data_IF_232416818700
#
_entry.id   IF_232416818700
#
_cell.length_a   1.000
_cell.length_b   1.000
_cell.length_c   1.000
_cell.angle_alpha   90.00
_cell.angle_beta   90.00
_cell.angle_gamma   90.00
#
_symmetry.space_group_name_H-M   'P 1'
#
loop_
_entity.id
_entity.type
_entity.pdbx_description
1 polymer ?
#
# COMPACT_ATOMS: atom_id res chain seq x y z
N UNK A 1 7.09 18.16 5.17
CA UNK A 1 6.60 16.72 5.47
C UNK A 1 7.31 15.73 4.24
N UNK A 2 7.33 14.92 4.73
CA UNK A 2 8.10 13.79 3.79
C UNK A 2 7.11 13.30 2.68
N UNK A 3 7.71 12.73 1.34
CA UNK A 3 6.78 12.20 0.40
C UNK A 3 6.06 11.30 0.75
N UNK A 4 6.68 9.85 1.74
CA UNK A 4 5.44 9.43 2.48
C UNK A 4 4.13 10.16 3.14
N UNK A 5 4.62 11.42 3.99
CA UNK A 5 3.34 11.90 4.60
C UNK A 5 2.45 12.67 3.39
N UNK A 6 3.05 12.94 2.41
CA UNK A 6 2.25 13.44 1.35
C UNK A 6 1.28 12.36 0.85
N UNK A 7 1.65 11.20 0.48
CA UNK A 7 1.37 10.31 -0.26
C UNK A 7 0.29 9.70 0.99
N UNK A 8 0.73 8.96 1.40
CA UNK A 8 -0.45 8.53 2.80
C UNK A 8 -1.39 9.43 3.21
N UNK A 9 -1.22 11.16 3.12
CA UNK A 9 -1.94 11.87 3.89
C UNK A 9 -2.44 11.72 5.56
N UNK A 10 -0.96 11.30 5.95
CA UNK A 10 -0.92 10.42 7.73
C UNK A 10 0.22 11.77 8.47
N UNK A 11 -0.27 12.40 9.00
CA UNK A 11 0.76 13.60 10.17
C UNK A 11 1.68 12.69 10.10
N UNK A 12 1.47 11.74 10.85
CA UNK A 12 2.51 10.99 11.98
C UNK A 12 3.80 10.14 10.90
N UNK A 13 3.05 10.16 9.45
CA UNK A 13 4.44 9.37 8.95
C UNK A 13 5.96 9.79 9.02
N UNK A 14 6.14 11.16 8.93
CA UNK A 14 7.57 11.36 9.54
C UNK A 14 7.52 10.76 10.91
N UNK A 15 6.63 10.93 11.87
CA UNK A 15 7.24 10.66 13.02
C UNK A 15 7.60 8.95 13.12
N UNK A 16 6.82 8.34 12.06
CA UNK A 16 7.33 6.94 12.11
C UNK A 16 8.67 6.84 11.48
N UNK A 17 9.09 7.40 10.29
CA UNK A 17 10.09 7.92 9.70
C UNK A 17 11.28 7.64 10.78
N UNK A 18 11.18 8.95 11.36
CA UNK A 18 12.26 9.05 12.73
C UNK A 18 12.80 8.43 13.24
N UNK A 19 11.82 7.62 13.89
CA UNK A 19 11.25 6.46 15.03
C UNK A 19 12.20 5.09 14.27
N UNK A 20 11.45 4.60 12.97
CA UNK A 20 12.95 3.50 12.15
C UNK A 20 13.98 3.83 11.65
N UNK A 21 14.53 5.47 11.17
CA UNK A 21 15.56 5.56 11.50
C UNK A 21 16.93 5.17 12.55
N UNK A 22 16.42 4.87 13.96
CA UNK A 22 17.53 4.04 14.33
C UNK A 22 17.80 3.04 14.31
N UNK A 23 18.71 2.70 14.24
CA UNK A 23 19.17 1.42 13.64
C UNK A 23 18.96 -0.23 14.57
N UNK A 24 18.44 -0.13 15.86
CA UNK A 24 18.40 -0.57 16.90
C UNK A 24 16.58 -1.15 16.63
N UNK A 25 15.51 -0.30 16.29
CA UNK A 25 14.68 -0.43 16.13
C UNK A 25 14.16 -1.38 14.96
N UNK A 26 13.39 -2.58 15.92
CA UNK A 26 12.50 -3.52 14.54
C UNK A 26 11.65 -2.88 13.88
N UNK A 27 11.29 -2.30 12.54
CA UNK A 27 10.55 -2.06 12.11
C UNK A 27 9.34 -3.08 11.23
N UNK A 28 9.77 -4.48 11.46
CA UNK A 28 8.85 -5.24 11.68
C UNK A 28 7.97 -5.59 13.05
N UNK A 29 8.83 -5.58 13.76
CA UNK A 29 7.80 -5.88 15.27
C UNK A 29 6.80 -4.28 15.29
N UNK A 30 7.32 -3.33 14.72
CA UNK A 30 6.54 -1.75 14.30
C UNK A 30 5.25 -2.39 13.73
N UNK A 31 5.76 -2.59 13.01
CA UNK A 31 4.41 -2.95 11.77
C UNK A 31 3.35 -3.84 12.67
N UNK A 32 3.72 -5.05 13.07
CA UNK A 32 2.67 -5.73 13.84
C UNK A 32 2.26 -5.02 15.29
N UNK A 33 2.67 -4.23 15.92
CA UNK A 33 2.14 -3.47 16.72
C UNK A 33 0.98 -2.36 15.89
N UNK A 34 1.21 -1.87 14.92
CA UNK A 34 0.27 -1.17 14.46
C UNK A 34 -0.75 -1.36 13.75
N UNK A 35 -0.35 -3.11 13.75
CA UNK A 35 -1.98 -3.69 13.02
C UNK A 35 -2.66 -4.40 13.95
N UNK A 36 -1.93 -4.73 15.33
CA UNK A 36 -2.49 -5.05 16.49
C UNK A 36 -3.24 -4.24 17.03
N UNK A 37 -2.93 -2.42 16.97
CA UNK A 37 -3.72 -1.52 17.44
C UNK A 37 -4.74 -1.17 16.56
N UNK A 38 -4.63 -1.36 15.25
CA UNK A 38 -5.69 -1.20 14.24
C UNK A 38 -6.67 -2.00 14.39
N UNK A 39 -6.26 -3.16 14.67
CA UNK A 39 -7.16 -4.04 15.41
C UNK A 39 -8.14 -3.91 16.56
N UNK A 40 -7.41 -3.55 17.08
CA UNK A 40 -7.90 -3.21 18.64
C UNK A 40 -8.80 -1.78 18.75
N UNK A 41 -8.70 -0.95 18.03
CA UNK A 41 -9.63 0.13 18.00
C UNK A 41 -10.78 -0.25 16.85
N UNK A 42 -10.88 -0.82 15.99
CA UNK A 42 -11.56 -1.28 14.97
C UNK A 42 -12.74 -2.26 16.04
N UNK A 43 -12.01 -2.97 16.36
CA UNK A 43 -12.87 -3.74 17.63
C UNK A 43 -13.51 -3.29 18.80
N UNK A 44 -12.86 -1.96 19.10
CA UNK A 44 -13.49 -1.91 20.87
C UNK A 44 -13.56 -0.49 20.62
N UNK A 45 -14.87 0.35 20.23
CA UNK A 45 -15.46 1.59 19.64
C UNK A 45 -14.80 2.42 21.00
N UNK A 46 -14.96 1.55 22.49
CA UNK A 46 -14.95 2.54 23.72
C UNK A 46 -13.27 3.15 23.61
N UNK A 47 -12.19 2.27 22.91
CA UNK A 47 -10.83 2.52 22.66
C UNK A 47 -10.51 3.81 22.10
N UNK A 48 -11.12 3.64 20.63
CA UNK A 48 -10.48 4.75 19.73
C UNK A 48 -11.50 6.30 20.24
N UNK A 49 -12.72 5.85 21.10
CA UNK A 49 -13.14 7.19 20.90
C UNK A 49 -12.27 7.77 21.98
N UNK A 50 -11.77 6.75 23.39
CA UNK A 50 -11.18 7.64 24.47
C UNK A 50 -9.61 8.18 23.49
N UNK A 51 -9.17 7.68 22.80
CA UNK A 51 -7.56 8.03 21.91
C UNK A 51 -8.30 9.67 21.37
N UNK A 52 -9.26 9.57 20.97
CA UNK A 52 -9.29 10.92 19.87
C UNK A 52 -10.31 11.37 20.68
N UNK A 53 -10.41 11.68 21.64
CA UNK A 53 -11.36 12.57 22.08
C UNK A 53 -11.29 14.15 22.36
N UNK A 54 -11.71 15.34 21.73
CA UNK A 54 -11.40 16.29 21.76
C UNK A 54 -11.18 17.11 22.90
N UNK A 55 -12.47 16.65 24.17
CA UNK A 55 -12.26 17.11 25.76
C UNK A 55 -10.91 16.79 26.16
N UNK A 56 -10.03 16.12 25.94
CA UNK A 56 -8.84 15.38 26.68
C UNK A 56 -8.26 16.07 26.17
N UNK A 57 -6.87 16.58 27.03
CA UNK A 57 -5.51 17.38 26.70
C UNK A 57 -4.98 15.98 25.45
N UNK A 58 -3.60 16.53 24.89
CA UNK A 58 -3.38 15.61 24.37
C UNK A 58 -2.53 15.25 25.14
N UNK A 59 -1.64 15.46 26.07
CA UNK A 59 -1.07 14.74 27.28
C UNK A 59 -1.47 13.46 28.25
N UNK A 60 -3.23 13.81 28.40
CA UNK A 60 -4.30 13.01 29.10
C UNK A 60 -4.45 11.87 28.38
N UNK A 61 -4.80 11.94 26.77
CA UNK A 61 -4.74 11.00 25.78
C UNK A 61 -3.29 9.75 25.61
N UNK A 62 -2.10 10.51 25.71
CA UNK A 62 -0.59 10.51 25.85
C UNK A 62 -0.46 9.24 26.81
N UNK A 63 -1.00 9.67 28.11
CA UNK A 63 -0.47 8.83 29.24
C UNK A 63 -1.98 7.88 29.32
N UNK A 64 -2.93 7.96 28.92
CA UNK A 64 -4.14 6.71 28.80
C UNK A 64 -3.40 5.76 27.77
N UNK A 65 -2.94 6.32 26.72
CA UNK A 65 -1.98 4.85 26.00
C UNK A 65 -1.43 4.31 26.34
N UNK A 66 -0.07 5.07 27.14
CA UNK A 66 0.83 4.16 27.97
C UNK A 66 0.16 3.74 29.07
N UNK A 67 -0.47 3.80 29.46
CA UNK A 67 -1.01 2.72 30.70
C UNK A 67 -1.87 1.94 30.26
N UNK A 68 -2.41 1.88 28.96
CA UNK A 68 -3.41 0.62 28.47
C UNK A 68 -2.71 -0.12 27.78
N UNK A 69 -1.24 0.35 26.94
CA UNK A 69 -0.62 -0.84 25.45
C UNK A 69 0.74 -0.69 26.15
N UNK A 70 1.36 0.00 27.32
CA UNK A 70 2.82 -0.39 26.68
C UNK A 70 3.15 -1.70 27.27
N UNK A 71 2.62 -2.39 28.16
CA UNK A 71 2.88 -4.19 28.32
C UNK A 71 2.19 -5.07 27.56
N UNK A 72 1.60 -4.35 26.19
CA UNK A 72 0.96 -5.10 24.80
C UNK A 72 1.85 -4.77 23.89
N UNK A 73 2.74 -3.43 23.83
CA UNK A 73 3.46 -3.04 22.31
C UNK A 73 4.64 -4.14 22.52
N UNK A 74 5.40 -4.09 21.37
CA UNK A 74 6.71 -5.04 21.72
C UNK A 74 7.81 -4.04 21.29
N UNK A 75 7.62 -2.68 21.11
CA UNK A 75 8.68 -1.55 20.90
C UNK A 75 8.18 -0.24 21.43
N UNK A 76 9.23 0.27 22.08
CA UNK A 76 9.17 1.57 22.62
C UNK A 76 8.86 2.67 21.48
N UNK A 77 9.48 2.38 19.90
CA UNK A 77 8.69 3.39 19.21
C UNK A 77 7.82 3.54 18.45
N UNK A 78 6.86 1.73 18.72
CA UNK A 78 5.52 2.22 18.39
C UNK A 78 4.78 3.07 19.19
N UNK A 79 5.34 2.69 20.67
CA UNK A 79 4.67 3.34 21.77
C UNK A 79 4.95 4.95 21.68
N UNK A 80 5.47 4.92 21.35
CA UNK A 80 6.50 6.96 21.15
C UNK A 80 5.50 7.58 20.01
N UNK A 81 5.39 6.60 18.81
CA UNK A 81 4.41 7.39 17.82
C UNK A 81 2.77 7.10 18.00
N UNK A 82 2.75 6.36 18.78
CA UNK A 82 1.04 6.28 18.87
C UNK A 82 0.80 7.00 19.65
N UNK A 83 1.35 7.83 20.82
CA UNK A 83 1.50 8.99 22.08
C UNK A 83 1.45 10.11 21.29
N UNK A 84 1.89 10.62 20.24
CA UNK A 84 2.31 11.88 19.20
C UNK A 84 0.83 11.76 18.55
N UNK A 85 0.50 10.54 17.81
CA UNK A 85 -1.01 10.10 17.23
C UNK A 85 -2.13 11.33 17.95
N UNK A 86 -2.02 10.44 18.97
CA UNK A 86 -3.25 10.77 20.16
C UNK A 86 -2.87 12.43 20.39
N UNK A 87 -2.24 12.89 20.77
CA UNK A 87 -1.98 14.41 20.75
C UNK A 87 -2.67 14.76 19.59
N UNK A 88 -2.68 14.65 18.28
CA UNK A 88 -2.92 15.00 17.43
C UNK A 88 -4.83 15.28 17.12
N UNK A 89 -5.51 16.23 16.53
CA UNK A 89 -6.61 16.48 16.22
C UNK A 89 -7.20 15.56 15.26
N UNK A 90 -8.34 14.51 15.38
CA UNK A 90 -8.73 13.89 14.86
C UNK A 90 -10.15 13.96 13.86
N UNK A 91 -10.51 14.50 12.68
CA UNK A 91 -11.79 14.63 12.31
C UNK A 91 -12.97 13.45 12.93
N UNK A 92 -12.49 12.34 12.75
CA UNK A 92 -13.01 11.17 12.80
C UNK A 92 -12.73 9.92 13.10
N UNK A 93 -13.18 8.87 14.00
CA UNK A 93 -12.90 7.72 14.60
C UNK A 93 -12.01 6.65 13.02
N UNK A 94 -12.58 6.79 11.81
CA UNK A 94 -12.41 6.01 10.91
C UNK A 94 -11.13 6.18 10.36
N UNK A 95 -10.80 7.89 10.06
CA UNK A 95 -9.46 8.49 9.86
C UNK A 95 -7.94 7.78 10.67
N UNK A 96 -8.27 7.79 12.19
CA UNK A 96 -7.36 7.12 12.98
C UNK A 96 -6.89 6.05 13.03
N UNK A 97 -8.29 5.28 12.65
CA UNK A 97 -8.14 3.77 12.50
C UNK A 97 -7.62 3.33 10.93
N UNK A 98 -7.45 4.33 10.18
CA UNK A 98 -6.98 4.20 8.64
C UNK A 98 -5.54 4.55 8.85
N UNK A 99 -5.39 5.62 9.89
CA UNK A 99 -3.54 6.04 10.18
C UNK A 99 -3.07 4.98 10.73
N UNK A 100 -3.18 4.45 11.80
CA UNK A 100 -2.22 3.33 12.05
C UNK A 100 -2.38 2.14 10.92
N UNK A 101 -3.27 1.81 10.33
CA UNK A 101 -3.17 0.63 9.29
C UNK A 101 -2.23 1.29 8.32
N UNK A 102 -2.24 2.49 8.23
CA UNK A 102 -0.65 3.02 7.27
C UNK A 102 -0.03 3.09 7.38
N UNK A 103 0.84 3.30 8.97
CA UNK A 103 1.81 3.36 9.80
C UNK A 103 2.38 1.93 9.79
N UNK A 104 1.25 1.03 10.01
CA UNK A 104 1.76 -0.56 9.76
C UNK A 104 2.23 -1.10 8.39
N UNK A 105 1.77 -0.49 7.30
CA UNK A 105 2.30 -0.95 6.25
C UNK A 105 3.44 -0.28 5.93
N UNK A 106 3.36 0.69 6.16
CA UNK A 106 4.90 1.94 6.22
C UNK A 106 5.89 1.07 6.76
N UNK A 107 5.79 0.65 8.10
CA UNK A 107 6.85 -0.32 8.51
C UNK A 107 7.37 -1.72 8.14
N UNK A 108 6.70 -2.29 7.64
CA UNK A 108 7.04 -3.67 6.96
C UNK A 108 7.36 -2.83 5.74
N UNK A 109 7.27 -2.07 4.77
CA UNK A 109 7.72 -1.88 3.48
C UNK A 109 9.43 -1.02 3.66
N UNK A 110 9.35 -0.56 5.30
CA UNK A 110 10.52 0.21 5.61
C UNK A 110 12.03 -1.11 5.90
N UNK A 111 10.90 -2.13 6.48
CA UNK A 111 11.75 -3.41 6.75
C UNK A 111 12.02 -3.89 5.61
N UNK A 112 11.37 -3.94 4.90
CA UNK A 112 11.89 -4.61 3.25
C UNK A 112 12.86 -3.51 2.85
N UNK A 113 13.01 -2.35 2.54
CA UNK A 113 13.32 -1.36 2.31
C UNK A 113 15.10 -1.94 2.89
N UNK A 114 15.52 -1.53 4.14
CA UNK A 114 16.42 -2.38 5.23
C UNK A 114 17.01 -3.64 4.34
N UNK A 115 16.45 -4.51 3.97
CA UNK A 115 16.71 -5.66 3.56
C UNK A 115 17.14 -5.63 2.19
N UNK A 116 16.72 -4.80 0.99
CA UNK A 116 17.29 -4.12 -0.05
C UNK A 116 15.70 -5.16 -0.88
N UNK A 117 14.92 -5.16 -0.36
CA UNK A 117 14.32 -5.75 -1.15
C UNK A 117 12.60 -5.70 -1.46
N UNK A 118 12.92 -4.17 -1.53
CA UNK A 118 11.61 -3.75 -2.06
C UNK A 118 11.41 -3.44 -3.70
N UNK A 119 12.23 -4.15 -4.15
CA UNK A 119 12.07 -4.49 -6.06
C UNK A 119 11.17 -5.29 -6.14
N UNK A 120 11.54 -6.44 -5.25
CA UNK A 120 10.94 -7.75 -4.90
C UNK A 120 9.88 -7.45 -4.63
N UNK A 121 9.09 -6.68 -3.30
CA UNK A 121 7.70 -6.69 -2.89
C UNK A 121 7.00 -5.94 -3.43
N UNK A 122 7.56 -4.94 -4.67
CA UNK A 122 7.09 -4.35 -5.26
C UNK A 122 6.38 -5.15 -6.82
N UNK A 123 7.06 -6.30 -7.17
CA UNK A 123 6.94 -6.68 -8.28
C UNK A 123 6.35 -8.08 -7.96
N UNK A 124 5.93 -9.01 -7.24
CA UNK A 124 5.41 -9.47 -5.88
C UNK A 124 3.93 -8.97 -5.93
N UNK A 125 3.89 -7.92 -5.13
CA UNK A 125 2.71 -7.22 -5.27
C UNK A 125 1.75 -6.96 -6.24
N UNK A 126 2.42 -6.43 -7.66
CA UNK A 126 2.08 -6.31 -9.06
C UNK A 126 1.80 -7.66 -9.62
N UNK A 127 2.57 -8.91 -9.56
CA UNK A 127 2.18 -10.00 -9.99
C UNK A 127 1.18 -11.10 -9.07
N UNK A 128 0.69 -10.87 -8.01
CA UNK A 128 -0.47 -11.36 -7.22
C UNK A 128 -1.58 -10.50 -7.78
N UNK A 129 -1.58 -8.75 -7.84
CA UNK A 129 -2.44 -8.57 -8.03
C UNK A 129 -3.17 -8.23 -9.83
N UNK A 130 -1.83 -8.97 -10.62
CA UNK A 130 -2.33 -8.95 -12.34
C UNK A 130 -3.10 -10.76 -12.30
N UNK A 131 -2.68 -11.63 -11.41
CA UNK A 131 -3.26 -12.88 -10.96
C UNK A 131 -4.35 -12.90 -11.05
N UNK A 132 -5.08 -12.01 -9.73
CA UNK A 132 -6.24 -11.71 -9.57
C UNK A 132 -7.13 -10.86 -9.90
N UNK A 133 -6.82 -10.65 -11.07
CA UNK A 133 -7.40 -9.92 -11.61
C UNK A 133 -8.26 -10.94 -13.11
N UNK A 134 -7.02 -11.92 -13.60
CA UNK A 134 -7.52 -12.67 -14.32
C UNK A 134 -8.01 -13.54 -13.91
N UNK A 135 -8.19 -14.17 -12.45
CA UNK A 135 -9.03 -15.21 -11.27
C UNK A 135 -10.19 -14.61 -10.67
N UNK A 136 -11.34 -14.32 -11.60
CA UNK A 136 -12.71 -13.35 -10.77
C UNK A 136 -12.57 -14.15 -9.08
N UNK A 137 -13.31 -15.68 -9.65
CA UNK A 137 -13.53 -15.98 -8.24
C UNK A 137 -12.76 -16.29 -7.18
N UNK A 138 -11.76 -16.51 -7.42
CA UNK A 138 -10.11 -16.15 -5.97
C UNK A 138 -10.44 -15.59 -5.95
N UNK A 139 -10.72 -14.18 -6.56
CA UNK A 139 -10.60 -12.77 -6.15
C UNK A 139 -12.05 -12.36 -5.66
N UNK A 140 -12.99 -12.64 -5.46
CA UNK A 140 -14.46 -12.89 -4.53
C UNK A 140 -13.85 -13.57 -3.50
N UNK A 141 -13.69 -14.72 -3.62
CA UNK A 141 -13.19 -15.77 -2.56
C UNK A 141 -12.30 -14.83 -0.95
N UNK A 142 -11.73 -14.01 -1.76
CA UNK A 142 -10.52 -13.17 -0.61
C UNK A 142 -10.90 -11.83 -0.68
N UNK A 143 -12.07 -11.29 -0.79
CA UNK A 143 -11.90 -10.28 -1.01
C UNK A 143 -13.54 -10.00 -0.32
N UNK A 144 -14.11 -10.87 -0.31
CA UNK A 144 -15.33 -10.63 0.25
C UNK A 144 -15.68 -11.04 1.82
N UNK A 145 -16.19 -10.30 2.46
CA UNK A 145 -16.30 -10.99 4.30
C UNK A 145 -17.39 -11.62 4.56
N UNK A 146 -18.33 -11.36 3.30
CA UNK A 146 -19.19 -12.78 3.49
C UNK A 146 -18.83 -14.62 3.07
N UNK A 147 -18.14 -14.65 2.95
CA UNK A 147 -17.32 -15.91 2.61
C UNK A 147 -16.28 -16.50 3.70
N UNK A 148 -16.41 -16.02 4.36
CA UNK A 148 -15.58 -16.22 5.44
C UNK A 148 -15.21 -15.23 6.68
N UNK A 149 -14.56 -15.75 7.77
CA UNK A 149 -13.65 -14.85 8.61
C UNK A 149 -12.04 -14.19 7.68
N UNK A 150 -11.65 -13.07 8.39
CA UNK A 150 -10.67 -12.34 7.91
C UNK A 150 -9.32 -13.06 8.06
N UNK A 151 -9.59 -13.94 8.93
CA UNK A 151 -8.11 -15.33 9.28
C UNK A 151 -8.50 -16.15 8.44
N UNK A 152 -9.66 -16.76 8.43
CA UNK A 152 -9.99 -17.88 7.00
C UNK A 152 -9.53 -17.37 5.31
N UNK A 153 -9.49 -16.56 5.20
CA UNK A 153 -9.49 -15.63 3.83
C UNK A 153 -7.82 -15.22 3.76
N UNK A 154 -7.40 -14.70 5.20
CA UNK A 154 -5.48 -15.11 4.96
C UNK A 154 -5.29 -15.99 5.04
N UNK A 155 -5.63 -17.11 5.80
CA UNK A 155 -5.11 -18.54 5.15
C UNK A 155 -5.17 -18.88 4.16
N UNK A 156 -6.17 -18.92 3.18
CA UNK A 156 -6.59 -19.68 1.95
C UNK A 156 -5.70 -18.46 1.09
N UNK A 157 -5.05 -17.19 1.43
CA UNK A 157 -3.58 -16.53 0.53
C UNK A 157 -2.74 -17.02 1.26
N UNK A 158 -2.51 -17.62 2.35
CA UNK A 158 -0.97 -18.09 2.45
C UNK A 158 -0.79 -19.67 1.89
N UNK A 159 -1.61 -20.44 1.86
CA UNK A 159 -1.84 -21.63 0.78
C UNK A 159 -1.89 -21.19 -0.52
N UNK A 160 -2.16 -20.30 -1.09
CA UNK A 160 -1.96 -20.70 -3.00
C UNK A 160 -0.70 -19.59 -3.11
N UNK A 161 -0.18 -18.81 -2.26
CA UNK A 161 1.02 -17.76 -2.22
C UNK A 161 2.33 -17.74 -1.64
N UNK A 162 2.40 -18.09 -0.44
CA UNK A 162 3.14 -18.44 0.87
C UNK A 162 4.22 -18.90 0.34
N UNK A 163 4.06 -19.85 -0.67
CA UNK A 163 5.83 -20.48 -0.96
C UNK A 163 6.64 -19.62 -2.22
N UNK A 164 5.50 -18.54 -2.89
CA UNK A 164 5.89 -18.12 -3.96
C UNK A 164 6.14 -16.38 -3.50
N UNK A 165 5.75 -16.28 -2.75
CA UNK A 165 6.04 -14.41 -1.93
C UNK A 165 7.01 -14.49 -1.01
N UNK A 166 7.73 -13.30 -0.84
CA UNK A 166 8.55 -12.43 0.33
C UNK A 166 7.72 -13.03 1.53
N UNK A 167 8.01 -12.46 2.54
CA UNK A 167 7.30 -12.39 3.67
C UNK A 167 6.87 -11.37 4.12
N UNK A 168 7.49 -10.18 3.84
CA UNK A 168 6.73 -8.89 3.80
C UNK A 168 5.37 -8.81 2.98
N UNK A 169 5.91 -9.46 1.17
CA UNK A 169 4.76 -9.36 0.41
C UNK A 169 3.21 -10.22 0.94
N UNK A 170 3.70 -11.33 1.60
CA UNK A 170 2.64 -11.95 2.32
C UNK A 170 2.10 -11.80 3.24
N UNK A 171 2.63 -10.77 4.09
CA UNK A 171 2.08 -10.22 5.25
C UNK A 171 1.17 -8.99 5.01
N UNK A 172 1.68 -7.79 3.53
CA UNK A 172 0.84 -7.21 3.35
C UNK A 172 -0.41 -7.78 2.64
N UNK A 173 -0.20 -8.57 1.44
CA UNK A 173 -1.74 -9.51 1.18
C UNK A 173 -2.39 -9.86 2.23
N UNK A 174 -1.97 -10.63 3.07
CA UNK A 174 -2.89 -11.27 4.14
C UNK A 174 -3.56 -9.96 4.82
N UNK A 175 -2.75 -8.65 5.22
CA UNK A 175 -3.10 -7.37 5.52
C UNK A 175 -4.34 -7.21 4.39
N UNK A 176 -4.29 -7.04 3.02
CA UNK A 176 -4.95 -6.42 2.21
C UNK A 176 -6.06 -7.16 2.30
N UNK A 177 -6.09 -8.82 2.09
CA UNK A 177 -7.47 -9.53 2.57
C UNK A 177 -8.16 -9.68 3.36
N UNK A 178 -7.45 -9.63 4.14
CA UNK A 178 -8.47 -9.03 5.94
C UNK A 178 -9.21 -7.95 6.22
N UNK A 179 -9.08 -6.91 5.37
CA UNK A 179 -9.03 -5.67 5.59
C UNK A 179 -10.13 -5.37 3.93
N UNK A 180 -10.30 -5.88 2.93
CA UNK A 180 -10.64 -5.98 2.10
C UNK A 180 -12.53 -5.98 2.17
N UNK A 181 -12.81 -5.05 1.83
CA UNK A 181 -14.61 -4.32 1.74
C UNK A 181 -14.66 -4.68 0.00
N UNK A 182 -15.92 -5.24 -0.52
CA UNK A 182 -15.84 -5.55 -1.94
C UNK A 182 -15.21 -4.79 -2.71
N UNK A 183 -14.48 -5.18 -3.57
CA UNK A 183 -13.65 -4.57 -4.64
C UNK A 183 -12.03 -3.89 -4.80
N UNK A 184 -12.01 -3.59 -3.02
CA UNK A 184 -10.64 -3.00 -2.50
C UNK A 184 -9.47 -3.85 -2.84
N UNK A 185 -9.22 -4.93 -2.51
CA UNK A 185 -8.38 -5.71 -2.65
C UNK A 185 -7.44 -5.40 -3.83
N UNK A 186 -7.64 -5.45 -5.24
CA UNK A 186 -6.36 -4.71 -6.21
C UNK A 186 -6.46 -3.26 -5.99
N UNK A 187 -7.29 -2.44 -5.33
CA UNK A 187 -6.70 -1.38 -5.05
C UNK A 187 -5.95 -0.74 -4.07
N UNK A 188 -5.78 -1.49 -2.87
CA UNK A 188 -5.07 -2.01 -1.71
C UNK A 188 -3.42 -2.23 -2.41
N UNK A 189 -3.58 -3.47 -2.96
CA UNK A 189 -2.28 -4.15 -3.73
C UNK A 189 -1.84 -3.31 -4.49
N UNK A 190 -2.13 -2.14 -5.40
CA UNK A 190 -1.72 -1.75 -5.97
C UNK A 190 -1.10 -0.32 -5.22
N UNK A 191 -1.81 0.13 -4.52
CA UNK A 191 -1.44 1.77 -3.67
C UNK A 191 -0.30 1.04 -3.07
N UNK A 192 -0.02 0.04 -2.33
CA UNK A 192 1.37 -0.82 -1.46
C UNK A 192 2.43 -0.64 -2.14
N UNK A 193 2.05 -1.05 -3.72
CA UNK A 193 2.96 -1.19 -4.88
C UNK A 193 3.56 0.47 -4.48
N UNK A 194 3.02 1.43 -5.16
CA UNK A 194 2.98 2.48 -5.53
C UNK A 194 3.87 3.15 -4.10
N UNK A 195 3.27 3.21 -3.27
CA UNK A 195 4.33 3.49 -1.67
C UNK A 195 5.40 2.62 -1.86
N UNK A 196 5.86 1.41 -2.07
CA UNK A 196 7.33 0.62 -1.96
C UNK A 196 7.96 1.41 -2.98
N UNK A 197 7.88 1.62 -4.34
CA UNK A 197 8.15 2.49 -5.20
C UNK A 197 8.69 4.17 -4.87
N UNK A 198 8.19 5.24 -3.79
CA UNK A 198 8.43 6.00 -3.42
C UNK A 198 9.10 5.77 -2.24
N UNK A 199 9.34 5.22 -1.57
CA UNK A 199 10.17 5.31 -0.45
C UNK A 199 11.49 4.62 -1.07
N UNK A 200 11.73 4.40 -2.73
CA UNK A 200 13.02 4.13 -2.90
C UNK A 200 13.18 5.05 -3.76
N UNK A 201 12.29 6.87 -3.64
CA UNK A 201 12.47 7.93 -4.46
C UNK A 201 11.91 7.75 -5.77
N UNK A 202 11.48 6.78 -6.22
CA UNK A 202 10.75 5.79 -7.51
C UNK A 202 9.36 6.52 -7.74
N UNK A 203 8.97 6.45 -9.38
CA UNK A 203 7.44 6.46 -9.60
C UNK A 203 7.22 5.37 -10.43
N UNK A 204 6.11 4.64 -9.21
CA UNK A 204 5.66 3.71 -10.11
C UNK A 204 4.93 3.78 -11.53
N UNK A 205 5.09 3.16 -12.76
CA UNK A 205 4.36 3.42 -13.82
C UNK A 205 3.69 2.03 -14.68
N UNK A 206 2.64 1.97 -14.43
CA UNK A 206 1.79 0.73 -14.96
C UNK A 206 1.67 0.94 -16.21
N UNK A 207 2.71 -0.42 -17.23
CA UNK A 207 2.28 -0.56 -18.95
C UNK A 207 1.50 -1.81 -18.94
N UNK A 208 0.53 -1.09 -19.55
CA UNK A 208 0.46 -2.57 -20.19
C UNK A 208 0.06 -2.75 -21.78
N UNK A 209 0.56 -3.57 -22.56
CA UNK A 209 0.96 -3.92 -23.67
C UNK A 209 0.13 -4.76 -24.52
N UNK A 210 -0.15 -4.77 -25.50
CA UNK A 210 -0.59 -6.14 -26.21
C UNK A 210 0.31 -7.15 -26.47
N UNK A 211 1.94 -6.87 -26.80
CA UNK A 211 2.27 -8.15 -27.01
C UNK A 211 3.66 -8.10 -25.51
N UNK A 212 4.56 -8.79 -25.63
CA UNK A 212 5.84 -8.94 -24.76
C UNK A 212 6.63 -7.49 -25.19
N UNK A 213 7.05 -7.03 -24.11
CA UNK A 213 8.17 -5.72 -24.58
C UNK A 213 9.92 -6.49 -24.98
N UNK A 214 10.44 -6.11 -26.08
CA UNK A 214 11.98 -5.78 -25.29
C UNK A 214 12.31 -5.54 -24.44
N UNK A 215 13.77 -5.99 -24.27
CA UNK A 215 14.36 -4.99 -23.35
C UNK A 215 14.93 -4.09 -23.17
N UNK A 216 15.44 -3.74 -24.53
CA UNK A 216 15.68 -2.83 -25.45
C UNK A 216 14.35 -1.57 -25.18
N UNK A 217 13.30 -1.80 -25.59
CA UNK A 217 12.15 -1.12 -26.06
C UNK A 217 11.79 -0.67 -24.02
N UNK A 218 11.28 -1.67 -23.54
CA UNK A 218 11.90 -1.34 -21.80
C UNK A 218 12.66 -0.45 -21.83
N UNK A 219 13.78 -0.30 -21.97
CA UNK A 219 14.37 0.51 -21.27
C UNK A 219 14.78 2.27 -21.78
N UNK A 220 14.07 2.17 -23.18
CA UNK A 220 13.73 3.33 -23.96
C UNK A 220 12.51 4.31 -23.07
N UNK A 221 11.66 3.30 -22.94
CA UNK A 221 10.35 3.85 -22.54
C UNK A 221 10.62 4.18 -21.21
N UNK A 222 11.33 3.50 -20.70
CA UNK A 222 12.36 4.41 -19.26
C UNK A 222 12.68 5.28 -19.54
N UNK A 223 13.87 5.58 -19.65
CA UNK A 223 14.49 6.87 -19.75
C UNK A 223 13.30 7.56 -20.99
N UNK A 224 12.57 7.81 -21.15
CA UNK A 224 11.59 8.21 -22.03
C UNK A 224 10.61 9.40 -20.69
N UNK A 225 9.89 8.18 -19.72
CA UNK A 225 9.39 8.20 -18.30
C UNK A 225 10.45 9.28 -17.36
N UNK A 226 11.36 8.56 -17.45
CA UNK A 226 12.18 9.37 -16.50
C UNK A 226 12.60 10.99 -16.68
N UNK A 227 12.67 10.86 -17.95
CA UNK A 227 12.78 13.00 -18.55
C UNK A 227 11.64 13.00 -18.40
N UNK A 228 10.74 12.97 -18.46
CA UNK A 228 8.93 13.50 -18.29
C UNK A 228 8.69 13.62 -17.14
N UNK A 229 8.59 12.76 -16.28
CA UNK A 229 8.41 13.15 -14.73
C UNK A 229 9.49 13.36 -14.18
N UNK A 230 10.76 13.92 -14.06
CA UNK A 230 11.69 14.24 -13.25
C UNK A 230 12.54 13.70 -12.18
N UNK A 231 12.28 12.06 -12.65
CA UNK A 231 12.44 11.01 -11.37
C UNK A 231 12.44 9.67 -11.94
N UNK A 232 13.32 9.15 -10.93
CA UNK A 232 13.54 7.68 -11.05
C UNK A 232 11.70 6.73 -11.69
N UNK A 233 12.12 5.89 -12.37
CA UNK A 233 10.44 5.11 -12.62
C UNK A 233 11.31 3.48 -12.63
N UNK A 234 10.03 3.50 -12.16
CA UNK A 234 9.77 1.71 -11.86
C UNK A 234 8.72 1.68 -12.72
N UNK A 235 9.18 0.34 -13.54
CA UNK A 235 8.20 -0.23 -14.68
C UNK A 235 7.51 -1.42 -14.35
N UNK A 236 6.07 -1.28 -14.32
CA UNK A 236 5.34 -2.83 -13.64
C UNK A 236 4.04 -3.01 -15.26
N UNK A 237 5.08 -3.88 -15.78
CA UNK A 237 4.85 -4.63 -17.82
C UNK A 237 3.66 -5.38 -17.43
N UNK A 238 2.34 -5.67 -17.92
CA UNK A 238 1.52 -6.59 -17.77
C UNK A 238 1.23 -6.96 -19.80
N UNK A 239 1.15 -8.03 -20.36
CA UNK A 239 0.78 -8.22 -21.38
C UNK A 239 -0.76 -8.25 -21.45
N UNK A 240 -1.60 -7.38 -22.31
CA UNK A 240 -3.03 -7.49 -22.11
C UNK A 240 -3.54 -7.75 -23.93
N UNK A 241 -3.76 -9.34 -23.87
CA UNK A 241 -3.88 -9.82 -25.86
C UNK A 241 -4.71 -9.37 -26.04
N UNK A 242 -6.24 -9.02 -24.98
CA UNK A 242 -7.52 -7.97 -25.51
C UNK A 242 -7.14 -6.25 -26.26
N UNK A 243 -5.96 -5.55 -26.01
CA UNK A 243 -5.40 -4.93 -26.79
C UNK A 243 -5.55 -4.81 -28.02
N UNK A 244 -5.92 -3.93 -29.18
CA UNK A 244 -5.76 -3.91 -30.31
C UNK A 244 -4.52 -3.63 -30.93
N UNK A 245 -3.46 -3.30 -29.78
CA UNK A 245 -1.90 -3.09 -30.17
C UNK A 245 -1.49 -1.91 -29.35
N UNK A 246 -0.56 -1.32 -29.33
CA UNK A 246 0.39 -0.47 -28.36
C UNK A 246 0.26 -0.55 -27.28
N UNK A 247 -0.06 0.13 -26.42
CA UNK A 247 0.56 -0.04 -24.92
C UNK A 247 -0.32 1.63 -24.05
N UNK A 248 -0.86 1.21 -22.83
CA UNK A 248 -1.13 2.15 -21.92
C UNK A 248 -0.53 2.25 -20.46
N UNK A 249 -0.08 3.55 -20.33
CA UNK A 249 0.65 3.89 -19.42
C UNK A 249 -0.31 4.55 -18.27
N UNK A 250 -0.24 4.09 -17.26
CA UNK A 250 -0.79 4.89 -15.71
C UNK A 250 0.14 5.24 -14.91
N UNK A 251 0.50 6.58 -14.61
CA UNK A 251 1.27 7.16 -13.53
C UNK A 251 0.13 8.12 -12.46
N UNK A 252 0.25 6.73 -11.05
CA UNK A 252 -0.60 7.63 -10.32
C UNK A 252 -1.68 7.98 -10.85
N UNK A 253 -2.12 9.36 -10.80
CA UNK A 253 -3.43 9.98 -11.30
C UNK A 253 -3.14 10.52 -12.63
N UNK A 254 -1.96 10.53 -13.58
CA UNK A 254 -2.10 10.28 -14.85
C UNK A 254 -2.31 8.77 -15.68
N UNK A 255 -3.27 8.58 -16.03
CA UNK A 255 -3.55 7.32 -17.71
C UNK A 255 -2.86 8.56 -19.14
N UNK A 256 -2.33 7.94 -19.74
CA UNK A 256 -1.75 8.19 -21.15
C UNK A 256 -1.98 6.62 -21.68
N UNK A 257 -2.87 6.89 -22.45
CA UNK A 257 -3.43 6.24 -23.83
C UNK A 257 -2.84 6.03 -24.98
N UNK A 258 -1.78 5.34 -25.55
CA UNK A 258 -0.73 5.53 -26.66
C UNK A 258 -1.33 3.87 -27.57
N UNK A 259 -2.38 3.33 -27.15
CA UNK A 259 -3.27 2.38 -27.97
C UNK A 259 -3.18 2.70 -29.20
N UNK A 260 -3.24 1.71 -30.26
CA UNK A 260 -3.80 1.85 -31.76
C UNK A 260 -5.51 2.27 -31.85
N UNK A 261 -6.18 1.43 -30.76
CA UNK A 261 -7.87 1.93 -30.64
C UNK A 261 -7.96 3.50 -30.49
N UNK A 262 -7.63 3.90 -29.59
CA UNK A 262 -7.08 5.51 -29.25
C UNK A 262 -6.85 6.24 -30.49
N UNK A 263 -6.07 6.50 -31.23
CA UNK A 263 -5.35 6.41 -32.32
C UNK A 263 -6.66 6.05 -33.36
N UNK A 264 -6.78 5.36 -33.71
CA UNK A 264 -7.88 5.32 -34.75
C UNK A 264 -9.38 6.04 -34.04
N UNK A 265 -9.50 5.73 -33.37
CA UNK A 265 -10.24 6.81 -32.65
C UNK A 265 -10.21 8.31 -33.10
N UNK A 266 -9.16 9.05 -32.24
CA UNK A 266 -9.07 10.20 -32.91
C UNK A 266 -9.00 10.23 -34.40
N UNK A 267 -8.07 9.34 -35.31
CA UNK A 267 -8.15 9.71 -36.58
C UNK A 267 -9.89 9.48 -37.18
N UNK A 268 -10.60 8.59 -37.03
CA UNK A 268 -11.93 9.12 -36.96
C UNK A 268 -12.38 9.90 -36.94
N UNK A 269 -12.06 10.40 -35.50
CA UNK A 269 -13.07 12.19 -35.49
C UNK A 269 -12.42 12.68 -35.56
N UNK A 270 -10.84 13.49 -36.51
CA UNK A 270 -10.55 14.04 -37.23
C UNK A 270 -10.77 13.75 -38.29
N UNK A 271 -11.27 13.33 -38.95
CA UNK A 271 -11.84 12.51 -40.48
C UNK A 271 -13.76 12.95 -40.63
N UNK A 272 -14.44 12.92 -39.37
CA UNK A 272 -15.63 13.55 -39.27
C UNK A 272 -15.90 15.12 -38.98
N UNK A 273 -14.64 15.41 -38.67
CA UNK A 273 -15.02 17.18 -38.24
C UNK A 273 -14.62 17.68 -39.95
#
# INVERSE_FOLDING_TARGET
MSELGRLSRVACATQLEDALAQSDVDARAVGEDFFSITDLVKKEPRVIRAFTDPSRSGDDKAQLVRTLLSSHLTTDASLSVLQMMVREHWSNLDSFADATEVLGILAVLSDANRASSLDRVESELFEVRHFLEGNRELRLKLSDASLGTSHERGDLATAIFGSKLSVWTMRLLRRAVGRSRRGRLLVNLRRFAEWSAVIQNRRLVTVQSAVEMSSEQVSRLRSLLEKRFNSEISLAISVVPGLVGGFTLRAQTTSIDASLSTRISDMKQALAS
#
